data_IF_451008551198
#
_entry.id   IF_451008551198
#
_cell.length_a   1.000
_cell.length_b   1.000
_cell.length_c   1.000
_cell.angle_alpha   90.00
_cell.angle_beta   90.00
_cell.angle_gamma   90.00
#
_symmetry.space_group_name_H-M   'P 1'
#
loop_
_entity.id
_entity.type
_entity.pdbx_description
1 polymer ?
#
# COMPACT_ATOMS: atom_id res chain seq x y z
N UNK A 1 -42.51 -31.49 10.67
CA UNK A 1 -43.89 -31.11 9.86
C UNK A 1 -44.41 -30.11 11.61
N UNK A 2 -45.33 -29.44 11.30
CA UNK A 2 -45.66 -28.03 11.93
C UNK A 2 -44.81 -26.88 12.74
N UNK A 3 -45.04 -25.61 11.32
CA UNK A 3 -45.03 -24.66 12.03
C UNK A 3 -46.68 -24.06 12.50
N UNK A 4 -46.76 -23.51 13.30
CA UNK A 4 -47.79 -21.75 13.20
C UNK A 4 -47.12 -20.72 13.30
N UNK A 5 -46.75 -19.79 12.72
CA UNK A 5 -48.19 -18.86 12.07
C UNK A 5 -48.60 -17.72 12.91
N UNK A 6 -47.43 -16.68 12.58
CA UNK A 6 -48.39 -15.14 13.14
C UNK A 6 -48.22 -14.79 14.98
N UNK A 7 -48.01 -13.62 14.76
CA UNK A 7 -48.88 -11.88 14.99
C UNK A 7 -47.94 -10.92 14.27
N UNK A 8 -48.26 -10.06 13.75
CA UNK A 8 -48.34 -8.19 13.19
C UNK A 8 -48.29 -7.58 14.32
N UNK A 9 -47.02 -7.17 14.67
CA UNK A 9 -47.23 -5.36 15.42
C UNK A 9 -46.07 -4.10 14.97
N UNK A 10 -46.85 -3.68 13.62
CA UNK A 10 -46.95 -1.78 14.11
C UNK A 10 -46.02 -1.11 13.93
N UNK A 11 -45.55 -0.93 13.04
CA UNK A 11 -44.38 0.49 12.67
C UNK A 11 -45.69 1.62 13.07
N UNK A 12 -44.44 2.54 14.44
CA UNK A 12 -44.63 3.18 14.98
C UNK A 12 -43.37 4.43 14.58
N UNK A 13 -43.85 5.16 13.43
CA UNK A 13 -43.55 6.47 13.36
C UNK A 13 -44.05 7.05 14.52
N UNK A 14 -42.96 8.26 15.24
CA UNK A 14 -43.21 9.37 16.12
C UNK A 14 -42.20 9.43 16.73
N UNK A 15 -41.04 10.23 16.52
CA UNK A 15 -40.95 11.59 16.49
C UNK A 15 -41.15 12.09 18.07
N UNK A 16 -40.07 12.78 18.31
CA UNK A 16 -39.87 13.62 19.39
C UNK A 16 -39.11 13.08 19.96
N UNK A 17 -38.04 13.97 20.78
CA UNK A 17 -37.49 15.36 21.46
C UNK A 17 -35.53 14.90 21.43
N UNK A 18 -35.40 16.35 21.34
CA UNK A 18 -34.56 17.34 21.68
C UNK A 18 -33.92 16.20 22.90
N UNK A 19 -32.02 16.55 22.78
CA UNK A 19 -31.31 17.47 23.32
C UNK A 19 -30.88 16.26 24.63
N UNK A 20 -30.49 15.48 25.16
CA UNK A 20 -29.10 15.11 25.99
C UNK A 20 -27.50 15.60 25.31
N UNK A 21 -27.21 16.87 25.74
CA UNK A 21 -25.79 17.22 25.93
C UNK A 21 -25.25 16.09 26.65
N UNK A 22 -24.92 14.88 26.65
CA UNK A 22 -24.82 13.52 27.77
C UNK A 22 -22.94 14.44 27.61
N UNK A 23 -22.75 14.82 29.16
CA UNK A 23 -21.68 14.83 29.19
C UNK A 23 -21.01 13.75 29.36
N UNK A 24 -20.14 13.62 28.32
CA UNK A 24 -19.18 12.53 28.21
C UNK A 24 -18.49 12.30 29.55
N UNK A 25 -18.42 11.00 30.47
CA UNK A 25 -17.55 10.76 31.43
C UNK A 25 -16.36 10.97 30.90
N UNK A 26 -15.97 12.16 31.94
CA UNK A 26 -14.15 11.90 31.48
C UNK A 26 -13.22 10.45 31.07
N UNK A 27 -14.18 9.32 31.86
CA UNK A 27 -13.47 8.07 31.66
C UNK A 27 -13.78 7.31 30.23
N UNK A 28 -14.89 7.83 29.37
CA UNK A 28 -15.37 7.34 28.44
C UNK A 28 -14.39 8.02 27.22
N UNK A 29 -14.00 9.37 27.38
CA UNK A 29 -12.94 9.99 26.56
C UNK A 29 -11.75 9.71 26.54
N UNK A 30 -11.09 9.41 27.85
CA UNK A 30 -9.74 8.42 27.97
C UNK A 30 -9.82 7.20 27.30
N UNK A 31 -10.97 6.28 27.78
CA UNK A 31 -11.08 4.89 26.88
C UNK A 31 -10.76 5.13 25.23
N UNK A 32 -11.69 6.39 24.77
CA UNK A 32 -11.75 6.06 23.18
C UNK A 32 -10.07 6.74 22.82
N UNK A 33 -9.56 7.81 23.57
CA UNK A 33 -7.92 8.09 23.27
C UNK A 33 -7.19 7.29 22.91
N UNK A 34 -7.00 5.91 24.63
CA UNK A 34 -5.94 5.48 24.45
C UNK A 34 -6.61 3.92 23.66
N UNK A 35 -7.48 3.47 23.35
CA UNK A 35 -7.97 2.78 22.37
C UNK A 35 -7.22 3.40 20.42
N UNK A 36 -7.45 4.37 20.51
CA UNK A 36 -7.18 5.43 19.17
C UNK A 36 -5.43 4.91 19.14
N UNK A 37 -4.62 5.61 20.11
CA UNK A 37 -3.34 5.28 20.80
C UNK A 37 -2.98 3.45 20.13
N UNK A 38 -3.60 3.01 20.99
CA UNK A 38 -3.53 1.37 21.07
C UNK A 38 -3.77 1.32 19.46
N UNK A 39 -4.68 1.46 18.81
CA UNK A 39 -4.61 0.98 17.22
C UNK A 39 -3.57 1.75 16.64
N UNK A 40 -3.32 3.19 17.04
CA UNK A 40 -2.21 3.74 16.18
C UNK A 40 -0.80 2.71 16.37
N UNK A 41 -0.52 2.55 17.22
CA UNK A 41 0.45 1.74 18.00
C UNK A 41 0.90 0.06 17.48
N UNK A 42 -0.30 -0.10 17.25
CA UNK A 42 -0.35 -1.58 16.52
C UNK A 42 0.12 -1.47 15.19
N UNK A 43 -0.37 -0.63 14.08
CA UNK A 43 -0.33 -0.56 12.78
C UNK A 43 1.35 -0.11 12.97
N UNK A 44 1.89 0.49 13.87
CA UNK A 44 3.13 0.80 13.08
C UNK A 44 4.08 -0.48 13.57
N UNK A 45 3.68 -1.40 14.41
CA UNK A 45 4.71 -2.46 14.39
C UNK A 45 4.18 -3.80 13.54
N UNK A 46 2.85 -2.98 12.66
CA UNK A 46 2.70 -4.04 11.58
C UNK A 46 3.90 -4.01 10.27
N UNK A 47 4.80 -3.06 10.70
CA UNK A 47 5.89 -2.79 9.22
C UNK A 47 7.24 -3.73 9.20
N UNK A 48 6.99 -5.32 10.15
CA UNK A 48 8.06 -5.70 10.34
C UNK A 48 7.84 -7.18 9.93
N UNK A 49 6.62 -7.77 9.70
CA UNK A 49 6.02 -8.78 9.21
C UNK A 49 4.93 -8.90 8.54
N UNK A 50 4.91 -8.85 7.40
CA UNK A 50 4.32 -9.81 6.19
C UNK A 50 5.47 -9.49 5.17
N UNK A 51 5.43 -10.69 4.72
CA UNK A 51 5.77 -10.53 2.92
C UNK A 51 3.85 -10.44 2.47
N UNK A 52 3.56 -9.62 2.18
CA UNK A 52 2.30 -9.60 1.64
C UNK A 52 2.90 -8.87 0.67
N UNK A 53 2.67 -10.23 -0.54
CA UNK A 53 2.60 -9.80 -2.24
C UNK A 53 1.31 -9.13 -2.50
N UNK A 54 1.04 -7.89 -1.76
CA UNK A 54 0.06 -7.09 -2.59
C UNK A 54 0.93 -6.79 -3.56
N UNK A 55 0.71 -6.90 -4.76
CA UNK A 55 1.09 -6.77 -5.88
C UNK A 55 0.93 -4.97 -6.11
N UNK A 56 1.56 -4.09 -5.72
CA UNK A 56 0.91 -2.64 -6.08
C UNK A 56 1.29 -2.78 -7.20
N UNK A 57 0.21 -2.80 -8.29
CA UNK A 57 0.42 -2.55 -9.32
C UNK A 57 0.66 -0.97 -9.73
N UNK A 58 1.68 -0.15 -10.27
CA UNK A 58 1.92 1.10 -10.42
C UNK A 58 0.77 1.89 -10.48
N UNK A 59 0.47 2.64 -9.68
CA UNK A 59 -1.18 3.31 -9.69
C UNK A 59 -0.59 4.64 -10.89
N UNK A 60 0.71 4.62 -12.08
CA UNK A 60 1.13 5.83 -12.78
C UNK A 60 1.82 5.17 -13.79
N UNK A 61 1.49 4.52 -14.66
CA UNK A 61 1.88 4.51 -16.11
C UNK A 61 3.07 4.32 -16.39
N UNK A 62 3.97 2.97 -16.05
CA UNK A 62 5.17 3.04 -16.97
C UNK A 62 4.53 1.49 -17.79
N UNK A 63 4.71 1.81 -19.02
CA UNK A 63 4.65 0.71 -19.88
C UNK A 63 5.56 -0.70 -19.92
N UNK A 64 6.63 -1.01 -19.06
CA UNK A 64 7.26 -1.96 -18.92
C UNK A 64 7.00 -2.50 -17.07
N UNK A 65 6.39 -3.86 -16.79
CA UNK A 65 6.59 -3.91 -15.82
C UNK A 65 8.03 -4.92 -15.34
N UNK A 66 9.12 -5.10 -14.63
CA UNK A 66 9.86 -5.77 -14.01
C UNK A 66 9.87 -6.24 -12.80
N UNK A 67 10.61 -7.43 -12.29
CA UNK A 67 11.26 -7.77 -10.97
C UNK A 67 12.64 -7.76 -11.04
N UNK A 68 12.69 -7.33 -9.57
CA UNK A 68 14.34 -7.24 -9.27
C UNK A 68 14.61 -9.26 -8.99
N UNK A 69 15.67 -9.40 -9.64
CA UNK A 69 16.21 -10.68 -9.00
C UNK A 69 16.73 -10.76 -7.96
N UNK A 70 17.91 -9.75 -7.86
CA UNK A 70 19.31 -9.50 -6.75
C UNK A 70 18.76 -9.13 -5.68
N UNK A 71 19.46 -9.51 -4.52
CA UNK A 71 18.73 -9.40 -3.20
C UNK A 71 18.76 -7.80 -2.72
N UNK A 72 19.78 -7.33 -3.88
CA UNK A 72 19.94 -5.78 -3.38
C UNK A 72 20.49 -5.05 -4.17
N UNK A 73 19.84 -4.11 -4.86
CA UNK A 73 20.23 -3.70 -6.16
C UNK A 73 20.15 -1.87 -5.72
N UNK A 74 21.21 -1.34 -5.80
CA UNK A 74 21.15 -0.01 -5.95
C UNK A 74 20.57 1.02 -6.78
N UNK A 75 19.57 2.05 -6.12
CA UNK A 75 19.16 2.44 -7.19
C UNK A 75 19.78 4.20 -7.60
N UNK A 76 20.30 4.68 -8.50
CA UNK A 76 21.03 5.82 -8.65
C UNK A 76 20.14 6.77 -9.29
N UNK A 77 21.17 8.07 -8.77
CA UNK A 77 20.02 9.24 -9.57
C UNK A 77 20.27 10.19 -10.77
N UNK A 78 20.92 9.10 -11.51
CA UNK A 78 21.19 9.26 -12.72
C UNK A 78 21.67 7.58 -13.63
N UNK A 79 21.89 7.95 -14.83
CA UNK A 79 22.64 6.89 -15.62
C UNK A 79 23.81 6.56 -14.94
N UNK A 80 24.16 5.40 -15.07
CA UNK A 80 25.88 4.48 -14.59
C UNK A 80 26.10 4.70 -12.76
N UNK A 81 27.10 3.86 -12.76
CA UNK A 81 27.71 3.53 -11.46
C UNK A 81 28.15 4.93 -10.65
N UNK A 82 28.63 5.65 -11.39
CA UNK A 82 29.55 7.12 -10.52
C UNK A 82 28.15 8.00 -9.78
N UNK A 83 26.86 7.64 -10.27
CA UNK A 83 26.17 8.59 -9.99
C UNK A 83 25.53 8.17 -8.50
N UNK A 84 25.22 9.39 -7.42
CA UNK A 84 25.01 8.74 -6.36
C UNK A 84 23.56 7.64 -5.93
N UNK A 85 23.78 6.91 -5.09
CA UNK A 85 22.57 5.84 -4.62
C UNK A 85 21.67 6.61 -4.06
N UNK A 86 20.33 6.87 -4.47
CA UNK A 86 19.34 7.36 -3.62
C UNK A 86 18.00 6.54 -3.08
N UNK A 87 18.44 5.17 -3.57
CA UNK A 87 17.46 4.24 -2.61
C UNK A 87 18.37 2.82 -3.09
N UNK A 88 17.59 1.73 -2.63
CA UNK A 88 17.74 0.83 -3.27
C UNK A 88 16.22 -0.27 -2.96
N UNK A 89 16.40 -1.30 -4.20
CA UNK A 89 15.46 -2.37 -4.64
C UNK A 89 16.14 -3.81 -3.72
N UNK A 90 15.23 -4.40 -3.41
CA UNK A 90 14.76 -5.95 -2.80
C UNK A 90 14.65 -7.25 -4.04
N UNK A 91 15.00 -8.37 -3.87
CA UNK A 91 14.36 -8.93 -4.69
C UNK A 91 13.36 -9.69 -4.53
N UNK A 92 12.29 -9.51 -5.60
CA UNK A 92 10.93 -9.86 -5.46
C UNK A 92 9.55 -8.61 -5.61
N UNK A 93 10.65 -7.61 -5.82
CA UNK A 93 10.04 -6.34 -6.13
C UNK A 93 9.82 -6.18 -6.96
N UNK A 94 8.32 -5.96 -7.60
CA UNK A 94 7.93 -5.43 -8.98
C UNK A 94 7.91 -4.10 -9.30
N UNK A 95 8.47 -3.27 -10.00
CA UNK A 95 8.24 -2.20 -10.62
C UNK A 95 8.26 -1.72 -12.27
N UNK A 96 7.55 -0.45 -11.85
CA UNK A 96 6.98 0.26 -13.12
C UNK A 96 8.48 1.09 -13.87
N UNK A 97 9.24 0.30 -15.08
CA UNK A 97 10.22 1.10 -15.44
C UNK A 97 9.83 1.93 -17.19
N UNK A 98 10.83 2.27 -17.44
CA UNK A 98 10.70 3.19 -18.72
C UNK A 98 11.44 2.10 -19.59
N UNK A 99 11.16 2.59 -20.97
CA UNK A 99 11.95 1.57 -21.97
C UNK A 99 13.34 2.30 -22.31
N UNK A 100 13.91 3.69 -21.60
CA UNK A 100 15.11 4.28 -21.99
C UNK A 100 16.04 3.18 -21.01
N UNK A 101 17.21 3.18 -21.70
CA UNK A 101 18.10 2.42 -21.09
C UNK A 101 19.96 3.48 -21.27
N UNK A 102 20.76 3.34 -20.34
CA UNK A 102 21.71 4.49 -20.90
C UNK A 102 22.78 3.46 -19.91
N UNK A 103 24.16 3.54 -20.22
CA UNK A 103 25.40 2.79 -19.45
C UNK A 103 25.25 1.72 -19.08
N UNK A 104 24.01 0.60 -19.63
CA UNK A 104 23.63 -0.90 -18.96
C UNK A 104 22.54 -0.65 -17.33
N UNK A 105 22.45 0.92 -17.54
CA UNK A 105 21.32 1.13 -16.28
C UNK A 105 19.52 1.37 -17.44
N UNK A 106 18.58 1.09 -16.37
CA UNK A 106 17.08 1.59 -17.21
C UNK A 106 16.72 2.30 -15.83
N UNK A 107 16.28 3.42 -16.60
CA UNK A 107 15.39 4.46 -15.97
C UNK A 107 14.00 4.14 -15.43
N UNK A 108 13.60 4.32 -14.24
CA UNK A 108 12.47 3.38 -13.22
C UNK A 108 12.04 4.92 -12.73
N UNK A 109 12.02 5.30 -13.29
CA UNK A 109 11.74 7.07 -13.35
C UNK A 109 12.60 8.13 -13.31
N UNK A 110 11.52 9.54 -12.97
CA UNK A 110 12.25 10.80 -12.90
C UNK A 110 13.49 10.64 -11.91
N UNK A 111 14.42 10.51 -12.55
CA UNK A 111 16.12 10.60 -11.68
C UNK A 111 16.27 8.99 -10.87
N UNK A 112 15.25 8.09 -11.58
CA UNK A 112 15.72 6.69 -10.52
C UNK A 112 16.42 5.58 -11.91
N UNK A 113 17.52 5.25 -11.50
CA UNK A 113 18.41 4.16 -12.35
C UNK A 113 18.94 2.85 -11.86
N UNK A 114 18.27 2.10 -12.23
CA UNK A 114 19.09 0.56 -11.47
C UNK A 114 19.81 -0.07 -12.81
N UNK A 115 20.41 -0.98 -12.10
CA UNK A 115 21.08 -2.11 -13.41
C UNK A 115 19.87 -3.03 -13.98
N UNK A 116 20.41 -3.03 -15.60
CA UNK A 116 19.85 -4.16 -15.94
C UNK A 116 19.66 -5.43 -16.06
N UNK A 117 20.99 -6.08 -15.79
CA UNK A 117 21.14 -7.17 -15.20
C UNK A 117 20.48 -7.64 -13.73
N UNK A 118 19.97 -6.94 -12.75
CA UNK A 118 19.45 -6.59 -11.84
C UNK A 118 17.74 -7.20 -12.14
N UNK A 119 17.49 -7.08 -12.99
CA UNK A 119 15.79 -6.71 -13.45
C UNK A 119 15.76 -7.88 -14.54
N UNK A 120 14.51 -8.67 -14.37
CA UNK A 120 13.79 -9.66 -15.11
C UNK A 120 12.65 -9.04 -15.91
N UNK A 121 12.41 -9.23 -16.81
CA UNK A 121 11.31 -7.97 -17.67
C UNK A 121 10.44 -9.35 -17.44
N UNK A 122 9.06 -9.13 -16.90
CA UNK A 122 7.45 -9.33 -16.93
C UNK A 122 6.36 -9.61 -18.16
N UNK A 123 6.19 -8.12 -18.20
CA UNK A 123 5.13 -7.87 -18.86
C UNK A 123 5.49 -6.49 -19.95
N UNK A 124 5.10 -6.17 -20.73
CA UNK A 124 5.03 -4.93 -21.35
C UNK A 124 5.04 -5.57 -23.02
N UNK A 125 4.31 -5.11 -24.37
CA UNK A 125 4.30 -5.05 -25.48
C UNK A 125 5.47 -4.39 -26.21
N UNK A 126 5.43 -2.89 -25.41
CA UNK A 126 6.61 -1.93 -25.90
C UNK A 126 8.14 -1.85 -25.31
N UNK A 127 8.55 -3.29 -24.41
CA UNK A 127 9.79 -3.40 -24.11
C UNK A 127 10.77 -4.65 -23.96
N UNK A 128 10.27 -5.00 -25.29
CA UNK A 128 10.83 -6.30 -26.28
C UNK A 128 12.27 -6.11 -26.75
#
# INVERSE_FOLDING_TARGET
>A
MRFPLYIWTRSKAGEGTSGERGEMPKRTLIIIVAAAIGIAYLVDRQDATEADVTIKTPLFGTPCDFEVIDERVPVHSGPGPDQPVIGELTSGMLLGAHQVEQDGYRQLGRDRWARIDALRHIDGELCR
#
